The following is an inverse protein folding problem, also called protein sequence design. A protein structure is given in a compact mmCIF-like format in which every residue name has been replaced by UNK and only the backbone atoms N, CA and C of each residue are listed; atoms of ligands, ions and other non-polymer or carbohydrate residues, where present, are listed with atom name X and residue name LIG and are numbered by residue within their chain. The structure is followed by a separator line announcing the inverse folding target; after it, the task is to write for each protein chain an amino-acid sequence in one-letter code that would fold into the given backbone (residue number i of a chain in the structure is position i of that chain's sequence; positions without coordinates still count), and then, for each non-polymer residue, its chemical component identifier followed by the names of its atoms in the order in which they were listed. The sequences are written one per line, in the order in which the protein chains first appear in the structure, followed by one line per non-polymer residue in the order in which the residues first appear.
data_IF_561508376533
#
_entry.id   IF_561508376533
#
_cell.length_a   1.000
_cell.length_b   1.000
_cell.length_c   1.000
_cell.angle_alpha   90.00
_cell.angle_beta   90.00
_cell.angle_gamma   90.00
#
_symmetry.space_group_name_H-M   'P 1'
#
loop_
_entity.id
_entity.type
_entity.pdbx_description
1 polymer ?
#
# COMPACT_ATOMS: atom_id res chain seq x y z
N UNK A 1 10.47 -9.62 21.79
CA UNK A 1 9.28 -9.70 20.38
C UNK A 1 9.06 -8.10 20.10
N UNK A 2 9.45 -7.27 18.80
CA UNK A 2 9.36 -6.35 18.40
C UNK A 2 8.21 -5.59 18.33
N UNK A 3 7.83 -4.70 19.03
CA UNK A 3 6.67 -3.86 18.81
C UNK A 3 6.40 -3.13 18.20
N UNK A 4 7.57 -2.40 17.21
CA UNK A 4 7.77 -2.42 15.69
C UNK A 4 6.72 -2.98 14.84
N UNK A 5 7.54 -3.58 14.81
CA UNK A 5 7.05 -4.98 13.70
C UNK A 5 5.28 -5.28 14.03
N UNK A 6 4.91 -5.35 15.19
CA UNK A 6 3.96 -5.91 15.58
C UNK A 6 2.69 -4.56 14.77
N UNK A 7 3.01 -3.63 15.28
CA UNK A 7 2.72 -1.99 14.72
C UNK A 7 2.59 -1.81 13.28
N UNK A 8 3.32 -2.26 12.54
CA UNK A 8 3.38 -2.31 11.24
C UNK A 8 2.76 -3.42 10.54
N UNK A 9 2.46 -4.43 11.15
CA UNK A 9 1.73 -5.47 10.42
C UNK A 9 0.28 -4.90 10.91
N UNK A 10 0.03 -4.27 11.83
CA UNK A 10 -1.60 -3.58 12.52
C UNK A 10 -1.64 -3.08 11.25
N UNK A 11 -1.04 -1.85 11.22
CA UNK A 11 -0.99 -0.86 9.65
C UNK A 11 -1.63 -1.26 8.79
N UNK A 12 -0.62 -2.49 8.15
CA UNK A 12 -1.08 -2.85 6.60
C UNK A 12 -2.19 -3.76 7.18
N UNK A 13 -2.78 -4.52 7.79
CA UNK A 13 -3.82 -5.13 7.43
C UNK A 13 -4.72 -3.93 7.70
N UNK A 14 -4.35 -2.89 8.02
CA UNK A 14 -5.55 -1.86 8.00
C UNK A 14 -6.01 -1.18 6.98
N UNK A 15 -4.55 -1.03 6.61
CA UNK A 15 -4.43 -0.29 4.86
C UNK A 15 -5.31 -1.41 4.08
N UNK A 16 -5.39 -2.80 4.29
CA UNK A 16 -5.85 -3.64 3.39
C UNK A 16 -7.07 -3.89 3.34
N UNK A 17 -7.67 -3.49 4.61
CA UNK A 17 -9.17 -3.35 5.05
C UNK A 17 -9.80 -2.34 4.09
N UNK A 18 -9.04 -1.36 3.97
CA UNK A 18 -9.30 0.06 3.48
C UNK A 18 -9.47 -0.25 1.80
N UNK A 19 -8.42 -0.70 1.61
CA UNK A 19 -8.55 -0.59 -0.12
C UNK A 19 -9.40 -1.34 -0.47
N UNK A 20 -9.89 -2.71 0.32
CA UNK A 20 -10.59 -3.54 0.02
C UNK A 20 -12.52 -3.16 0.10
N UNK A 21 -12.80 -1.77 1.21
CA UNK A 21 -13.44 -1.19 1.35
C UNK A 21 -13.50 -0.11 0.10
N UNK A 22 -12.91 0.85 -0.31
CA UNK A 22 -12.65 1.79 -0.54
C UNK A 22 -11.88 2.38 -1.70
N UNK A 23 -11.03 0.57 -2.15
CA UNK A 23 -10.40 1.02 -3.55
C UNK A 23 -8.97 2.12 -3.34
N UNK A 24 -9.29 3.20 -4.37
CA UNK A 24 -7.96 3.99 -4.26
C UNK A 24 -8.46 5.19 -3.56
N UNK A 25 -9.19 5.26 -2.71
CA UNK A 25 -9.19 6.12 -1.57
C UNK A 25 -9.38 6.14 -0.21
N UNK A 26 -8.76 6.96 0.57
CA UNK A 26 -8.84 6.39 2.27
C UNK A 26 -8.21 6.64 2.89
N UNK A 27 -7.71 6.00 3.97
CA UNK A 27 -6.20 6.41 4.72
C UNK A 27 -4.61 5.88 4.09
N UNK A 28 -3.94 6.42 4.94
CA UNK A 28 -2.31 6.18 4.61
C UNK A 28 -2.24 7.07 2.79
N UNK A 29 -2.76 8.65 2.69
CA UNK A 29 -2.60 8.93 1.52
C UNK A 29 -2.38 8.36 0.49
N UNK A 30 -3.48 7.98 -0.28
CA UNK A 30 -3.28 7.17 -1.62
C UNK A 30 -2.77 8.21 -2.57
N UNK A 31 -1.78 7.68 -3.26
CA UNK A 31 -1.21 8.20 -4.32
C UNK A 31 -1.21 7.61 -5.47
N UNK A 32 -1.12 8.10 -6.73
CA UNK A 32 -1.33 7.16 -8.47
C UNK A 32 0.42 7.34 -8.60
N UNK A 33 0.96 5.94 -8.92
CA UNK A 33 2.14 5.97 -9.26
C UNK A 33 2.57 6.69 -10.94
N UNK A 34 3.95 7.01 -11.42
CA UNK A 34 3.90 7.05 -12.64
C UNK A 34 4.92 6.48 -13.75
N UNK A 35 4.84 7.18 -14.89
CA UNK A 35 5.93 5.88 -15.76
C UNK A 35 5.25 4.98 -15.75
N UNK A 36 6.07 3.69 -15.26
CA UNK A 36 5.93 1.98 -15.65
C UNK A 36 5.43 1.55 -14.80
N UNK A 37 4.50 2.54 -13.71
CA UNK A 37 3.74 1.87 -12.57
C UNK A 37 2.81 2.71 -12.52
N UNK A 38 2.28 3.57 -13.65
CA UNK A 38 1.19 4.45 -14.04
C UNK A 38 -0.55 3.25 -13.66
N UNK A 39 -0.16 2.15 -13.36
CA UNK A 39 -1.40 1.77 -13.26
C UNK A 39 -1.16 1.39 -11.68
N UNK A 40 -0.64 1.83 -10.99
CA UNK A 40 0.04 1.11 -9.31
C UNK A 40 -0.54 2.21 -8.39
N UNK A 41 -1.21 2.28 -7.45
CA UNK A 41 -0.98 3.35 -6.10
C UNK A 41 -0.09 2.33 -5.14
N UNK A 42 -0.32 3.81 -4.44
CA UNK A 42 0.76 3.50 -3.08
C UNK A 42 -0.28 3.76 -1.62
N UNK A 43 0.23 3.42 -0.75
CA UNK A 43 -0.33 3.91 0.41
C UNK A 43 0.70 3.79 1.38
N UNK A 44 0.87 5.18 2.12
CA UNK A 44 2.21 4.86 3.44
C UNK A 44 0.75 3.85 4.07
N UNK A 45 2.40 3.04 5.04
CA UNK A 45 2.61 2.49 6.16
C UNK A 45 2.85 2.83 7.43
N UNK A 46 4.32 4.08 7.13
CA UNK A 46 4.34 4.59 7.58
C UNK A 46 5.79 5.48 7.24
N UNK A 47 6.35 6.96 8.04
CA UNK A 47 6.69 7.59 7.03
C UNK A 47 7.84 7.31 6.06
N UNK A 48 8.48 5.95 5.92
CA UNK A 48 9.39 5.35 5.38
C UNK A 48 8.91 3.99 4.51
N UNK A 49 7.68 3.46 4.52
CA UNK A 49 7.60 2.38 3.81
C UNK A 49 5.92 2.50 3.23
N UNK A 50 5.63 2.07 2.29
CA UNK A 50 4.63 2.06 1.36
C UNK A 50 3.59 0.99 0.96
N UNK A 51 2.76 0.74 0.53
CA UNK A 51 2.06 -0.27 -0.31
C UNK A 51 1.73 0.13 -1.22
N UNK A 52 2.23 -0.55 -2.55
CA UNK A 52 1.40 -0.53 -3.97
C UNK A 52 1.50 -1.67 -4.58
N UNK A 53 0.31 -1.39 -5.06
CA UNK A 53 -0.99 -2.26 -5.49
C UNK A 53 -1.67 -1.78 -6.44
N UNK A 54 -2.17 -2.53 -7.04
CA UNK A 54 -3.45 -2.10 -8.17
C UNK A 54 -4.62 -3.01 -7.71
N UNK A 55 -5.69 -2.78 -8.09
CA UNK A 55 -7.26 -3.57 -8.14
C UNK A 55 -7.52 -4.24 -9.52
N UNK A 56 -7.36 -5.43 -9.40
CA UNK A 56 -8.07 -5.86 -11.11
C UNK A 56 -8.83 -6.96 -10.41
N UNK A 57 -10.13 -7.14 -11.42
CA UNK A 57 -10.97 -7.88 -11.31
C UNK A 57 -11.37 -7.73 -9.52
N UNK A 58 -11.62 -7.25 -8.68
CA UNK A 58 -11.81 -7.18 -7.56
C UNK A 58 -10.85 -8.16 -6.57
N UNK A 59 -9.31 -8.23 -7.32
CA UNK A 59 -8.26 -8.43 -6.78
C UNK A 59 -7.31 -7.47 -6.52
N UNK A 60 -7.12 -7.37 -5.08
CA UNK A 60 -5.87 -6.23 -5.03
C UNK A 60 -4.69 -7.07 -4.94
N UNK A 61 -3.83 -6.53 -5.89
CA UNK A 61 -2.31 -6.66 -6.34
C UNK A 61 -1.20 -5.79 -5.69
N UNK A 62 -0.92 -6.58 -4.30
CA UNK A 62 0.33 -5.79 -4.21
C UNK A 62 1.95 -6.52 -4.81
N UNK A 63 2.47 -5.32 -5.53
CA UNK A 63 3.79 -5.66 -6.25
C UNK A 63 4.94 -5.30 -5.13
N UNK A 64 4.60 -4.49 -4.34
CA UNK A 64 5.82 -4.27 -3.34
C UNK A 64 4.98 -3.82 -1.87
N UNK A 65 5.58 -4.29 -0.76
CA UNK A 65 5.48 -4.06 0.72
C UNK A 65 6.41 -3.26 0.81
N UNK A 66 7.03 -2.29 1.67
CA UNK A 66 8.03 -1.90 2.54
C UNK A 66 8.57 -0.39 1.83
N UNK A 67 9.90 -0.20 2.37
CA UNK A 67 11.28 0.97 1.81
C UNK A 67 11.34 0.61 0.48
N UNK A 68 11.61 -0.22 -0.32
CA UNK A 68 11.60 0.29 -1.75
C UNK A 68 11.11 -0.59 -2.36
N UNK A 69 10.56 0.68 -3.25
CA UNK A 69 9.72 0.13 -4.84
C UNK A 69 10.77 0.77 -5.54
N UNK A 70 10.44 -0.61 -6.91
CA UNK A 70 11.49 -0.51 -7.65
C UNK A 70 10.95 0.87 -8.95
N UNK A 71 10.07 2.06 -8.63
CA UNK A 71 9.87 2.71 -9.64
C UNK A 71 10.30 3.78 -9.60
N UNK A 72 11.75 3.58 -9.86
CA UNK A 72 12.51 4.29 -10.26
C UNK A 72 13.09 4.52 -11.37
#
# INVERSE_FOLDING_TARGET
MDKTRQKTLKRILQLLKDIDRNGYEGIGKPERLSGDLSDYWSRRIDSSNRIVYRIENNIIKIVQCGSHYRGK
#
